data_IF_027665375171
#
_entry.id   IF_027665375171
#
_cell.length_a   1.000
_cell.length_b   1.000
_cell.length_c   1.000
_cell.angle_alpha   90.00
_cell.angle_beta   90.00
_cell.angle_gamma   90.00
#
_symmetry.space_group_name_H-M   'P 1'
#
loop_
_entity.id
_entity.type
_entity.pdbx_description
1 polymer ?
#
# COMPACT_ATOMS: atom_id res chain seq x y z
N UNK A 1 -54.07 -22.05 -18.38
CA UNK A 1 -54.29 -22.56 -19.91
C UNK A 1 -53.42 -21.01 -20.56
N UNK A 2 -52.37 -21.80 -21.24
CA UNK A 2 -51.88 -20.80 -22.39
C UNK A 2 -51.29 -19.80 -22.24
N UNK A 3 -50.20 -19.27 -22.44
CA UNK A 3 -49.06 -19.27 -22.66
C UNK A 3 -49.07 -18.28 -23.95
N UNK A 4 -49.31 -16.91 -24.56
CA UNK A 4 -48.42 -16.82 -25.90
C UNK A 4 -47.26 -16.08 -25.54
N UNK A 5 -46.00 -16.25 -25.68
CA UNK A 5 -44.71 -15.98 -26.00
C UNK A 5 -44.71 -14.69 -27.52
N UNK A 6 -43.89 -13.82 -27.60
CA UNK A 6 -43.95 -12.92 -28.24
C UNK A 6 -42.23 -12.57 -28.23
N UNK A 7 -41.31 -13.45 -29.04
CA UNK A 7 -40.39 -13.60 -29.35
C UNK A 7 -39.96 -12.59 -30.80
N UNK A 8 -39.36 -11.60 -30.29
CA UNK A 8 -38.57 -10.60 -31.15
C UNK A 8 -37.48 -10.64 -31.75
N UNK A 9 -36.67 -11.38 -32.41
CA UNK A 9 -35.40 -12.02 -32.59
C UNK A 9 -34.45 -10.72 -33.45
N UNK A 10 -33.52 -10.19 -32.79
CA UNK A 10 -32.93 -9.13 -33.40
C UNK A 10 -31.04 -10.73 -33.70
N UNK A 11 -31.16 -10.65 -34.62
CA UNK A 11 -30.07 -11.65 -35.21
C UNK A 11 -29.12 -10.68 -35.55
N UNK A 12 -27.96 -10.46 -34.07
CA UNK A 12 -27.00 -10.00 -34.74
C UNK A 12 -25.73 -11.25 -34.82
N UNK A 13 -25.29 -11.61 -36.10
CA UNK A 13 -24.43 -12.21 -36.99
C UNK A 13 -23.11 -11.78 -36.10
N UNK A 14 -22.70 -12.24 -34.86
CA UNK A 14 -21.40 -12.07 -33.97
C UNK A 14 -20.20 -12.78 -34.99
N UNK A 15 -19.69 -11.73 -36.18
CA UNK A 15 -18.47 -12.14 -36.57
C UNK A 15 -17.22 -12.34 -35.21
N UNK A 16 -17.39 -13.77 -34.83
CA UNK A 16 -16.32 -14.21 -33.71
C UNK A 16 -14.93 -14.05 -34.59
N UNK A 17 -14.12 -13.29 -34.85
CA UNK A 17 -12.99 -13.08 -34.83
C UNK A 17 -12.47 -13.83 -33.69
N UNK A 18 -11.86 -15.02 -33.98
CA UNK A 18 -10.74 -15.77 -32.33
C UNK A 18 -10.18 -14.28 -32.52
N UNK A 19 -10.06 -13.82 -31.43
CA UNK A 19 -8.62 -13.91 -30.95
C UNK A 19 -8.08 -15.14 -30.37
N UNK A 20 -7.28 -15.45 -30.88
CA UNK A 20 -6.05 -16.46 -30.85
C UNK A 20 -5.07 -15.37 -29.95
N UNK A 21 -4.74 -15.15 -29.19
CA UNK A 21 -3.77 -14.86 -28.53
C UNK A 21 -2.54 -14.73 -29.76
N UNK A 22 -2.09 -14.06 -30.25
CA UNK A 22 -0.87 -14.30 -30.60
C UNK A 22 -0.01 -13.70 -29.77
N UNK A 23 0.38 -15.34 -29.50
CA UNK A 23 2.30 -14.45 -28.58
C UNK A 23 2.91 -15.15 -29.75
N UNK A 24 3.30 -13.71 -29.46
CA UNK A 24 4.31 -13.33 -30.17
C UNK A 24 6.02 -14.10 -30.20
N UNK A 25 6.43 -14.71 -30.85
CA UNK A 25 7.56 -15.39 -30.80
C UNK A 25 8.61 -14.38 -30.42
N UNK A 26 9.25 -15.23 -28.89
CA UNK A 26 10.01 -14.70 -28.39
C UNK A 26 11.21 -14.47 -28.99
N UNK A 27 11.61 -12.79 -29.16
CA UNK A 27 12.97 -12.07 -29.88
C UNK A 27 13.76 -13.61 -29.93
N UNK A 28 14.18 -13.51 -31.52
CA UNK A 28 16.06 -14.30 -31.08
C UNK A 28 16.78 -14.02 -30.21
N UNK A 29 17.45 -13.00 -29.65
CA UNK A 29 18.01 -12.86 -28.34
C UNK A 29 17.73 -13.68 -27.46
N UNK A 30 16.30 -13.59 -26.87
CA UNK A 30 15.61 -14.09 -25.69
C UNK A 30 16.28 -15.73 -25.98
N UNK A 31 16.13 -16.58 -27.10
CA UNK A 31 16.45 -17.97 -26.57
C UNK A 31 18.05 -18.05 -26.58
N UNK A 32 19.00 -16.91 -27.09
CA UNK A 32 20.44 -16.98 -26.86
C UNK A 32 21.05 -16.41 -25.23
N UNK A 33 20.05 -16.18 -24.93
CA UNK A 33 20.20 -15.19 -23.28
C UNK A 33 19.93 -16.40 -22.79
N UNK A 34 18.91 -16.71 -22.67
CA UNK A 34 18.45 -18.40 -22.01
C UNK A 34 19.33 -19.55 -22.28
N UNK A 35 19.87 -19.54 -23.56
CA UNK A 35 20.86 -20.92 -24.08
C UNK A 35 22.69 -20.36 -22.87
N UNK A 36 22.73 -18.90 -22.53
CA UNK A 36 23.88 -18.39 -21.74
C UNK A 36 23.69 -18.73 -20.58
N UNK A 37 22.37 -18.30 -19.90
CA UNK A 37 22.45 -18.69 -18.53
C UNK A 37 22.58 -19.83 -18.18
N UNK A 38 21.92 -21.01 -18.98
CA UNK A 38 22.39 -22.20 -18.40
C UNK A 38 23.51 -22.76 -18.92
N UNK A 39 24.71 -21.97 -19.32
CA UNK A 39 25.59 -22.72 -19.43
C UNK A 39 26.32 -22.05 -18.14
N UNK A 40 26.16 -20.89 -18.01
CA UNK A 40 26.31 -20.05 -16.76
C UNK A 40 26.28 -21.40 -14.94
N UNK A 41 24.84 -21.24 -15.14
CA UNK A 41 24.49 -22.13 -14.21
C UNK A 41 25.02 -23.69 -14.03
N UNK A 42 25.72 -24.38 -14.94
CA UNK A 42 26.55 -25.26 -15.45
C UNK A 42 27.78 -25.17 -14.58
N UNK A 43 28.12 -23.61 -14.95
CA UNK A 43 29.56 -23.46 -14.30
C UNK A 43 29.63 -23.15 -13.31
N UNK A 44 28.55 -22.47 -12.94
CA UNK A 44 28.23 -21.88 -11.32
C UNK A 44 28.25 -23.52 -10.17
N UNK A 45 27.48 -24.02 -10.65
CA UNK A 45 27.08 -25.50 -9.53
C UNK A 45 28.40 -26.33 -9.78
N UNK A 46 29.08 -26.46 -10.64
CA UNK A 46 30.69 -27.15 -10.78
C UNK A 46 31.23 -26.23 -9.83
N UNK A 47 31.67 -24.81 -10.06
CA UNK A 47 32.24 -24.05 -9.10
C UNK A 47 32.25 -24.26 -7.61
N UNK A 48 31.01 -24.17 -7.34
CA UNK A 48 30.35 -23.97 -6.07
C UNK A 48 30.09 -25.37 -5.85
N UNK A 49 30.48 -26.89 -6.44
CA UNK A 49 30.18 -27.66 -5.74
C UNK A 49 30.97 -28.14 -4.21
N UNK A 50 29.62 -28.28 -3.56
CA UNK A 50 29.53 -28.77 -2.36
C UNK A 50 29.71 -27.79 -1.08
N UNK A 51 29.61 -26.25 -1.62
CA UNK A 51 30.04 -25.39 -0.54
C UNK A 51 28.39 -24.75 -0.49
N UNK A 52 28.05 -24.77 0.70
CA UNK A 52 26.96 -25.06 1.70
C UNK A 52 26.58 -23.37 2.18
N UNK A 53 27.82 -22.39 1.86
CA UNK A 53 27.25 -20.68 1.63
C UNK A 53 27.01 -20.46 0.32
N UNK A 54 26.70 -21.20 -0.99
CA UNK A 54 26.46 -20.93 -1.86
C UNK A 54 24.86 -21.54 -2.53
N UNK A 55 23.94 -21.33 -2.93
CA UNK A 55 22.72 -21.43 -3.39
C UNK A 55 22.84 -21.18 -5.17
N UNK A 56 22.98 -21.57 -6.11
CA UNK A 56 22.20 -22.15 -7.66
C UNK A 56 20.98 -22.08 -7.99
N UNK A 57 20.36 -21.58 -8.52
CA UNK A 57 19.37 -22.10 -9.31
C UNK A 57 19.23 -21.61 -10.82
N UNK A 58 18.35 -21.84 -11.34
CA UNK A 58 18.36 -21.25 -12.65
C UNK A 58 18.54 -19.87 -12.92
N UNK A 59 19.29 -19.22 -13.23
CA UNK A 59 19.44 -17.60 -13.78
C UNK A 59 20.16 -17.00 -12.09
N UNK A 60 20.70 -17.67 -11.14
CA UNK A 60 20.44 -17.13 -9.48
C UNK A 60 21.90 -17.91 -9.42
N UNK A 61 22.73 -16.55 -8.65
CA UNK A 61 24.10 -17.21 -7.61
C UNK A 61 23.86 -16.07 -6.01
N UNK A 62 23.46 -17.03 -5.37
CA UNK A 62 22.73 -16.23 -4.18
C UNK A 62 24.37 -17.22 -2.94
N UNK A 63 24.77 -15.78 -2.38
CA UNK A 63 26.24 -16.08 -1.31
C UNK A 63 25.72 -15.83 0.03
N UNK A 64 25.65 -16.87 1.00
CA UNK A 64 25.20 -16.38 2.38
C UNK A 64 26.11 -15.64 3.19
N UNK A 65 27.09 -15.85 2.86
CA UNK A 65 28.22 -14.76 3.80
C UNK A 65 28.97 -13.48 3.18
N UNK A 66 28.24 -13.14 1.67
CA UNK A 66 28.59 -11.62 1.31
C UNK A 66 27.16 -11.38 1.21
N UNK A 67 26.54 -12.33 1.65
CA UNK A 67 24.98 -11.39 1.95
C UNK A 67 24.26 -11.03 0.32
N UNK A 68 24.80 -11.79 -0.41
CA UNK A 68 24.56 -11.51 -1.82
C UNK A 68 23.70 -12.00 -2.97
N UNK A 69 22.98 -11.70 -3.74
CA UNK A 69 22.46 -12.30 -4.68
C UNK A 69 22.44 -11.63 -6.26
N UNK A 70 23.32 -12.51 -7.44
CA UNK A 70 23.03 -11.49 -8.30
C UNK A 70 22.33 -12.72 -9.22
N UNK A 71 21.21 -12.08 -10.20
CA UNK A 71 20.63 -12.43 -11.00
C UNK A 71 20.90 -12.33 -12.31
N UNK A 72 19.98 -12.87 -13.20
CA UNK A 72 20.34 -12.64 -14.75
C UNK A 72 19.42 -12.29 -15.31
N UNK A 73 19.66 -10.91 -15.57
CA UNK A 73 18.24 -10.37 -16.76
C UNK A 73 18.85 -9.68 -17.97
N UNK A 74 17.67 -9.86 -18.50
CA UNK A 74 17.75 -8.84 -20.32
C UNK A 74 16.98 -7.99 -20.18
N UNK A 75 17.75 -6.51 -20.87
CA UNK A 75 16.96 -5.31 -20.98
C UNK A 75 15.85 -5.20 -22.25
N UNK A 76 15.05 -4.62 -22.09
CA UNK A 76 13.38 -4.67 -22.70
C UNK A 76 13.62 -3.84 -23.81
N UNK A 77 14.72 -2.67 -23.41
CA UNK A 77 14.73 -2.02 -25.06
C UNK A 77 14.02 -0.47 -25.25
N UNK A 78 13.71 0.03 -24.04
CA UNK A 78 12.93 1.27 -23.81
C UNK A 78 13.95 2.24 -24.07
N UNK A 79 13.16 3.09 -24.90
CA UNK A 79 13.48 4.38 -25.44
C UNK A 79 14.41 5.33 -24.36
N UNK A 80 14.97 6.13 -24.57
CA UNK A 80 15.48 7.47 -23.76
C UNK A 80 14.09 8.24 -23.74
N UNK A 81 13.53 9.09 -22.10
CA UNK A 81 12.49 9.38 -21.73
C UNK A 81 11.18 8.67 -22.14
N UNK A 82 11.12 7.31 -22.27
CA UNK A 82 9.82 6.32 -22.11
C UNK A 82 9.81 6.59 -21.07
N UNK A 83 8.40 6.23 -20.78
CA UNK A 83 8.01 5.53 -19.36
C UNK A 83 8.06 4.21 -19.02
N UNK A 84 8.44 4.49 -17.68
CA UNK A 84 8.95 3.41 -16.91
C UNK A 84 8.09 2.92 -15.82
N UNK A 85 7.70 1.82 -15.87
CA UNK A 85 6.19 1.16 -15.02
C UNK A 85 7.45 0.22 -13.83
N UNK A 86 8.14 -0.85 -14.50
CA UNK A 86 8.90 -1.64 -13.70
C UNK A 86 10.37 -1.42 -13.95
N UNK A 87 11.17 -1.99 -13.03
CA UNK A 87 12.60 -2.21 -13.16
C UNK A 87 12.73 -3.71 -13.83
N UNK A 88 12.31 -4.61 -12.85
CA UNK A 88 12.29 -5.73 -13.63
C UNK A 88 11.14 -6.42 -13.17
N UNK A 89 10.44 -7.31 -14.56
CA UNK A 89 9.27 -7.95 -14.70
C UNK A 89 9.63 -9.52 -14.86
N UNK A 90 8.71 -10.48 -14.35
CA UNK A 90 9.16 -11.80 -14.50
C UNK A 90 8.89 -12.68 -15.84
N UNK A 91 9.70 -14.04 -16.15
CA UNK A 91 9.81 -14.22 -17.61
C UNK A 91 9.04 -14.50 -18.30
N UNK A 92 7.53 -14.52 -17.50
CA UNK A 92 6.25 -14.52 -18.44
C UNK A 92 5.43 -13.33 -18.88
N UNK A 93 6.13 -12.26 -18.08
CA UNK A 93 5.00 -10.74 -18.04
C UNK A 93 4.78 -10.58 -19.64
N UNK A 94 4.21 -10.13 -20.12
CA UNK A 94 3.95 -9.50 -21.02
C UNK A 94 4.04 -7.75 -20.85
N UNK A 95 4.48 -6.81 -19.72
CA UNK A 95 4.88 -5.68 -19.60
C UNK A 95 6.02 -5.24 -19.66
N UNK A 96 7.31 -5.97 -21.17
CA UNK A 96 8.47 -5.26 -21.49
C UNK A 96 8.23 -3.72 -22.21
N UNK A 97 7.02 -3.53 -22.94
CA UNK A 97 6.79 -2.10 -23.23
C UNK A 97 6.73 -1.05 -22.31
N UNK A 98 7.06 -1.04 -20.63
CA UNK A 98 6.98 -0.44 -19.52
C UNK A 98 8.10 -0.63 -18.55
N UNK A 99 8.86 -1.87 -19.02
CA UNK A 99 9.89 -2.50 -18.34
C UNK A 99 11.25 -1.84 -18.76
N UNK A 100 12.44 -1.73 -17.78
CA UNK A 100 13.68 -1.68 -17.94
C UNK A 100 14.06 -2.99 -18.43
N UNK A 101 13.83 -4.31 -17.45
CA UNK A 101 14.50 -5.47 -17.70
C UNK A 101 13.52 -6.28 -17.54
N UNK A 102 13.72 -7.64 -17.73
CA UNK A 102 13.23 -8.81 -17.42
C UNK A 102 14.23 -10.20 -17.33
N UNK A 103 13.83 -10.17 -15.93
CA UNK A 103 14.45 -11.62 -14.97
C UNK A 103 14.43 -12.80 -15.92
N UNK A 104 15.40 -13.74 -16.18
CA UNK A 104 15.71 -14.79 -16.37
C UNK A 104 15.78 -15.89 -15.31
N UNK A 105 14.60 -15.55 -14.57
CA UNK A 105 14.38 -16.50 -13.38
C UNK A 105 12.95 -16.08 -12.78
N UNK A 106 12.60 -16.98 -12.25
CA UNK A 106 11.22 -16.90 -11.63
C UNK A 106 11.14 -16.27 -10.06
N UNK A 107 10.03 -15.14 -9.69
CA UNK A 107 9.60 -14.98 -9.11
C UNK A 107 10.15 -15.51 -7.40
N UNK A 108 9.66 -17.02 -7.64
CA UNK A 108 10.00 -17.84 -6.66
C UNK A 108 11.50 -17.85 -6.22
N UNK A 109 12.21 -18.38 -7.19
CA UNK A 109 13.46 -18.47 -6.95
C UNK A 109 14.36 -17.53 -6.21
N UNK A 110 13.49 -16.60 -6.73
CA UNK A 110 14.68 -15.03 -6.25
C UNK A 110 13.96 -14.86 -4.71
N UNK A 111 12.84 -15.45 -4.39
CA UNK A 111 12.26 -15.14 -3.09
C UNK A 111 13.16 -16.27 -2.06
N UNK A 112 13.17 -17.60 -2.89
CA UNK A 112 14.72 -18.82 -1.92
C UNK A 112 15.66 -18.06 -2.18
N UNK A 113 16.21 -17.69 -2.88
CA UNK A 113 17.79 -16.84 -2.64
C UNK A 113 17.90 -15.96 -1.74
N UNK A 114 16.68 -14.95 -1.61
CA UNK A 114 16.90 -13.90 -0.47
C UNK A 114 17.05 -14.39 1.23
N UNK A 115 15.90 -15.63 1.03
CA UNK A 115 15.50 -15.91 2.27
C UNK A 115 16.65 -17.15 3.05
N UNK A 116 17.49 -17.75 1.90
CA UNK A 116 19.07 -17.98 1.68
C UNK A 116 20.09 -17.39 2.63
N UNK A 117 20.22 -16.32 1.89
CA UNK A 117 20.88 -15.03 2.53
C UNK A 117 20.49 -14.57 3.31
N UNK A 118 19.48 -15.01 4.47
CA UNK A 118 19.11 -14.81 5.65
C UNK A 118 18.01 -13.47 5.52
N UNK A 119 17.46 -12.79 4.64
CA UNK A 119 16.09 -12.04 4.62
C UNK A 119 15.09 -12.72 4.96
N UNK A 120 14.14 -11.81 5.69
CA UNK A 120 12.70 -12.25 5.58
C UNK A 120 11.72 -11.50 5.23
N UNK A 121 11.14 -11.58 4.52
CA UNK A 121 9.88 -10.82 3.80
C UNK A 121 9.23 -9.85 4.64
N UNK A 122 9.11 -8.82 4.00
CA UNK A 122 8.44 -7.76 4.77
C UNK A 122 6.90 -7.85 4.20
N UNK A 123 6.27 -7.18 4.34
CA UNK A 123 4.79 -6.68 3.57
C UNK A 123 4.40 -5.84 2.67
N UNK A 124 3.88 -6.48 2.14
CA UNK A 124 3.30 -5.48 0.50
C UNK A 124 2.21 -4.30 1.16
N UNK A 125 2.54 -3.13 0.80
CA UNK A 125 0.63 -2.37 0.38
C UNK A 125 -0.57 -3.10 0.94
N UNK A 126 -1.24 -2.77 1.02
CA UNK A 126 -2.72 -3.31 1.29
C UNK A 126 -3.73 -2.55 1.44
N UNK A 127 -3.96 -1.20 0.29
CA UNK A 127 -5.35 -0.43 0.45
C UNK A 127 -6.63 -0.63 0.80
N UNK A 128 -7.08 -2.01 1.15
CA UNK A 128 -8.24 -2.67 1.32
C UNK A 128 -8.17 -2.65 2.73
N UNK A 129 -6.67 -2.85 3.72
CA UNK A 129 -6.50 -2.87 4.80
C UNK A 129 -6.06 -1.87 5.91
N UNK A 130 -6.00 -0.62 4.76
CA UNK A 130 -5.27 0.58 5.08
C UNK A 130 -4.32 0.79 5.15
N UNK A 131 -3.15 -0.39 5.11
CA UNK A 131 -1.73 -0.50 4.76
C UNK A 131 -0.92 0.31 3.58
N UNK A 132 -0.94 1.35 3.86
CA UNK A 132 -0.68 2.31 2.48
C UNK A 132 1.34 2.34 3.07
N UNK A 133 2.06 1.68 3.36
CA UNK A 133 3.25 1.70 2.86
C UNK A 133 4.13 0.28 3.29
N UNK A 134 4.60 -0.22 1.88
CA UNK A 134 5.57 -1.23 2.49
C UNK A 134 6.06 -1.19 3.47
N UNK A 135 6.09 -2.50 4.56
CA UNK A 135 6.93 -2.56 5.47
C UNK A 135 8.11 -3.68 5.41
N UNK A 136 9.05 -3.42 5.93
CA UNK A 136 10.41 -4.27 5.60
C UNK A 136 11.53 -3.64 5.54
N UNK A 137 12.35 -4.58 5.74
CA UNK A 137 14.44 -4.16 5.46
C UNK A 137 14.76 -4.14 4.15
N UNK A 138 15.31 -3.30 3.89
CA UNK A 138 16.25 -2.73 2.63
C UNK A 138 17.15 -3.24 2.33
N UNK A 139 16.68 -3.51 0.53
CA UNK A 139 17.36 -4.11 -0.47
C UNK A 139 18.01 -3.83 -1.41
N UNK A 140 19.35 -2.89 -1.20
CA UNK A 140 19.58 -2.26 -2.22
C UNK A 140 20.33 -3.29 -3.65
N UNK A 141 20.24 -2.43 -4.64
CA UNK A 141 19.65 -3.17 -6.15
C UNK A 141 21.21 -2.19 -6.98
N UNK A 142 21.49 -3.12 -7.50
CA UNK A 142 22.35 -2.27 -8.76
C UNK A 142 22.40 -3.48 -9.81
N UNK A 143 22.66 -2.58 -11.38
CA UNK A 143 22.78 -3.60 -12.56
C UNK A 143 24.50 -3.39 -12.73
N UNK A 144 24.74 -4.02 -13.53
CA UNK A 144 25.95 -4.03 -14.22
C UNK A 144 25.70 -4.96 -15.44
N UNK A 145 26.60 -5.05 -16.84
CA UNK A 145 26.72 -5.74 -18.02
C UNK A 145 27.94 -6.79 -17.27
N UNK A 146 27.70 -8.10 -17.66
CA UNK A 146 28.55 -9.03 -17.36
C UNK A 146 29.87 -8.93 -17.86
N UNK A 147 30.94 -9.55 -17.22
CA UNK A 147 32.20 -9.04 -17.24
C UNK A 147 33.03 -7.73 -17.21
N UNK A 148 31.94 -6.95 -16.68
CA UNK A 148 32.67 -5.47 -16.72
C UNK A 148 33.06 -4.94 -15.02
N UNK A 149 34.16 -4.42 -14.95
CA UNK A 149 34.52 -4.20 -13.70
C UNK A 149 34.76 -2.81 -13.51
N UNK A 150 33.88 -2.07 -14.32
CA UNK A 150 33.15 -0.89 -13.28
C UNK A 150 31.98 -1.17 -12.47
N UNK A 151 32.06 0.32 -11.78
CA UNK A 151 31.07 0.00 -10.55
C UNK A 151 29.37 0.01 -11.13
N UNK A 152 28.82 -0.45 -10.39
CA UNK A 152 27.76 -1.30 -10.97
C UNK A 152 26.84 0.02 -10.67
N UNK A 153 25.42 0.01 -11.43
CA UNK A 153 24.68 1.36 -11.47
C UNK A 153 23.67 0.89 -10.52
N UNK A 154 22.99 1.93 -9.49
CA UNK A 154 22.01 2.02 -8.70
C UNK A 154 20.70 1.78 -9.96
N UNK A 155 19.99 1.25 -9.27
CA UNK A 155 18.59 0.67 -10.17
C UNK A 155 17.79 2.18 -10.46
N UNK A 156 17.89 2.70 -8.96
CA UNK A 156 17.12 3.83 -9.01
C UNK A 156 17.40 5.15 -9.89
N UNK A 157 18.98 5.06 -10.44
CA UNK A 157 19.69 5.89 -11.52
C UNK A 157 19.52 5.56 -12.71
N UNK A 158 18.50 4.30 -13.33
CA UNK A 158 18.30 4.01 -14.39
C UNK A 158 16.88 4.92 -14.92
N UNK A 159 16.38 5.36 -13.76
CA UNK A 159 14.89 6.56 -13.96
C UNK A 159 15.41 7.98 -13.89
N UNK A 160 14.63 8.73 -14.46
CA UNK A 160 14.89 9.86 -13.98
C UNK A 160 13.21 10.25 -13.13
N UNK A 161 13.27 11.46 -12.44
CA UNK A 161 11.72 11.94 -11.90
C UNK A 161 11.86 13.04 -12.43
N UNK A 162 11.10 12.69 -13.74
CA UNK A 162 10.41 14.15 -14.35
C UNK A 162 10.26 15.97 -13.73
N UNK A 163 9.71 15.55 -12.53
CA UNK A 163 9.02 16.67 -11.68
C UNK A 163 10.32 17.51 -11.43
N UNK A 164 11.31 16.85 -10.74
CA UNK A 164 12.44 16.70 -10.26
C UNK A 164 13.75 17.16 -11.12
N UNK A 165 13.52 16.63 -12.57
CA UNK A 165 14.91 17.24 -13.28
C UNK A 165 15.88 15.62 -12.81
N UNK A 166 15.91 15.12 -11.84
CA UNK A 166 17.15 14.59 -11.32
C UNK A 166 16.62 12.71 -11.31
N UNK A 167 17.92 11.92 -11.46
CA UNK A 167 17.63 10.28 -10.63
C UNK A 167 16.77 10.24 -9.73
N UNK A 168 16.26 9.04 -9.46
CA UNK A 168 15.67 8.56 -8.09
C UNK A 168 16.28 8.78 -7.13
N UNK A 169 15.72 9.11 -5.59
CA UNK A 169 16.86 9.16 -4.83
C UNK A 169 17.18 7.21 -4.16
N UNK A 170 18.21 6.89 -4.00
CA UNK A 170 18.96 5.77 -3.87
C UNK A 170 18.69 5.09 -2.39
N UNK A 171 17.09 4.66 -1.90
CA UNK A 171 16.76 4.51 -0.90
C UNK A 171 16.68 2.82 -0.64
N UNK A 172 16.84 2.44 -1.36
CA UNK A 172 16.98 0.84 -1.73
C UNK A 172 15.41 0.62 -2.08
N UNK A 173 15.36 -0.79 -1.78
CA UNK A 173 13.92 -1.18 -2.12
C UNK A 173 13.27 -1.73 -0.94
N UNK A 174 11.91 -2.38 -0.51
CA UNK A 174 11.28 -3.15 0.11
C UNK A 174 11.07 -4.73 -0.41
N UNK A 175 12.05 -5.64 0.35
CA UNK A 175 12.11 -7.26 0.59
C UNK A 175 10.21 -7.16 0.90
N UNK A 176 9.20 -7.55 0.01
CA UNK A 176 8.15 -7.80 0.52
C UNK A 176 7.82 -9.36 0.32
N UNK A 177 6.84 -10.06 0.44
CA UNK A 177 5.81 -10.83 0.43
C UNK A 177 4.51 -10.60 -0.29
N UNK A 178 4.45 -10.77 -1.65
CA UNK A 178 3.26 -10.42 -2.38
C UNK A 178 2.30 -11.38 -1.80
N UNK A 179 0.97 -11.11 -1.76
CA UNK A 179 -0.35 -11.87 -1.06
C UNK A 179 -0.68 -12.79 -2.11
N UNK A 180 -0.97 -14.02 -1.36
CA UNK A 180 -0.91 -15.36 -1.67
C UNK A 180 -3.13 -14.84 -2.37
N UNK A 181 -2.78 -14.79 -3.38
CA UNK A 181 -4.82 -14.36 -4.12
C UNK A 181 -5.00 -16.07 -4.16
N UNK A 182 -6.15 -15.79 -3.20
CA UNK A 182 -7.40 -17.21 -3.35
C UNK A 182 -6.54 -18.33 -2.97
N UNK A 183 -5.77 -18.74 -1.97
CA UNK A 183 -5.62 -19.61 -1.27
C UNK A 183 -6.74 -19.77 -0.01
N UNK A 184 -7.31 -20.79 -0.63
CA UNK A 184 -8.71 -20.95 0.43
C UNK A 184 -8.62 -21.80 1.70
N UNK A 185 -6.70 -22.80 1.84
CA UNK A 185 -6.15 -23.35 2.72
C UNK A 185 -4.92 -23.24 2.91
N UNK A 186 -5.00 -22.85 4.28
CA UNK A 186 -3.48 -22.47 4.05
C UNK A 186 -2.14 -23.73 4.02
N UNK A 187 -2.39 -24.29 2.51
CA UNK A 187 -1.25 -24.39 1.69
C UNK A 187 -0.57 -23.44 0.99
N UNK A 188 0.90 -23.11 0.93
CA UNK A 188 1.83 -22.88 0.20
C UNK A 188 1.11 -23.05 -1.37
N UNK A 189 1.02 -21.63 -2.54
CA UNK A 189 0.54 -21.90 -3.99
C UNK A 189 1.95 -23.02 -4.75
N UNK A 190 1.26 -23.69 -4.82
CA UNK A 190 1.97 -24.39 -6.26
C UNK A 190 2.71 -23.72 -6.87
N UNK A 191 2.67 -21.98 -6.76
CA UNK A 191 3.20 -21.31 -8.07
C UNK A 191 3.54 -19.82 -7.15
N UNK A 192 4.51 -19.30 -7.35
CA UNK A 192 4.51 -17.82 -6.61
C UNK A 192 3.69 -16.94 -6.99
N UNK A 193 3.07 -15.85 -5.80
CA UNK A 193 2.21 -15.26 -6.53
C UNK A 193 2.21 -14.21 -7.89
N UNK A 194 3.80 -13.52 -7.75
CA UNK A 194 4.22 -12.95 -8.35
C UNK A 194 4.40 -13.47 -10.21
N UNK A 195 4.73 -14.63 -10.20
CA UNK A 195 4.91 -15.84 -11.50
C UNK A 195 3.45 -15.71 -11.56
N UNK A 196 2.09 -15.77 -10.88
CA UNK A 196 1.00 -16.23 -10.87
C UNK A 196 -0.41 -14.73 -11.54
N UNK A 197 0.44 -13.82 -11.32
CA UNK A 197 0.12 -12.44 -11.46
C UNK A 197 0.55 -12.46 -12.96
N UNK A 198 -0.43 -11.71 -13.81
CA UNK A 198 -0.21 -11.43 -15.34
C UNK A 198 1.02 -10.27 -15.41
N UNK A 199 0.81 -9.26 -14.60
CA UNK A 199 1.95 -8.49 -14.60
C UNK A 199 3.58 -8.98 -14.70
N UNK A 200 3.35 -10.24 -13.69
CA UNK A 200 4.69 -10.07 -13.01
C UNK A 200 6.16 -9.47 -12.43
N UNK A 201 5.34 -8.89 -11.59
CA UNK A 201 6.06 -7.57 -11.49
C UNK A 201 6.64 -7.85 -10.45
N UNK A 202 8.16 -7.96 -10.72
CA UNK A 202 8.97 -8.50 -9.59
C UNK A 202 9.23 -7.00 -9.22
N UNK A 203 9.99 -6.19 -9.46
CA UNK A 203 10.19 -4.92 -8.66
C UNK A 203 10.10 -3.33 -9.29
N UNK A 204 8.30 -2.35 -8.74
CA UNK A 204 8.23 -1.35 -9.56
C UNK A 204 8.91 0.00 -8.78
N UNK A 205 8.47 0.74 -9.94
CA UNK A 205 8.93 2.17 -9.51
C UNK A 205 7.64 2.96 -8.54
N UNK A 206 6.44 2.16 -8.12
CA UNK A 206 5.58 2.69 -7.49
C UNK A 206 4.79 1.23 -6.67
N UNK A 207 4.27 1.92 -5.48
CA UNK A 207 3.80 0.71 -4.31
C UNK A 207 2.82 -0.13 -5.39
N UNK A 208 3.47 -0.91 -5.71
CA UNK A 208 2.81 -2.58 -5.98
C UNK A 208 2.13 -3.86 -4.87
N UNK A 209 0.80 -4.37 -5.13
CA UNK A 209 0.45 -5.33 -4.19
C UNK A 209 0.99 -6.41 -4.45
N UNK A 210 1.02 -6.89 -5.40
CA UNK A 210 1.58 -8.13 -6.21
C UNK A 210 3.78 -7.98 -6.81
N UNK A 211 3.98 -7.79 -5.93
CA UNK A 211 5.58 -7.54 -5.96
C UNK A 211 6.51 -8.07 -4.92
N UNK A 212 7.64 -8.18 -5.41
CA UNK A 212 8.48 -8.76 -4.89
C UNK A 212 9.27 -7.86 -4.11
N UNK A 213 9.95 -6.66 -4.78
CA UNK A 213 10.20 -5.54 -4.03
C UNK A 213 9.78 -4.10 -4.85
N UNK A 214 9.18 -3.76 -3.34
CA UNK A 214 8.30 -2.38 -3.39
C UNK A 214 9.22 -0.97 -3.27
N UNK A 215 8.62 0.05 -3.58
CA UNK A 215 9.30 1.21 -3.48
C UNK A 215 9.24 1.70 -1.60
N UNK A 216 10.34 2.39 -0.72
CA UNK A 216 10.14 3.10 0.07
C UNK A 216 9.44 3.63 0.58
N UNK A 217 8.66 4.36 -0.23
CA UNK A 217 7.76 5.56 0.26
C UNK A 217 5.88 5.34 -1.05
N UNK A 218 5.28 6.46 -0.20
CA UNK A 218 4.13 6.36 -0.31
C UNK A 218 3.43 6.82 -1.81
N UNK A 219 3.81 6.01 -2.69
CA UNK A 219 4.08 5.79 -4.59
C UNK A 219 3.21 5.24 -5.08
N UNK A 220 1.40 5.64 -4.84
CA UNK A 220 0.61 4.61 -5.44
C UNK A 220 0.66 4.96 -7.43
N UNK A 221 0.55 3.96 -7.91
CA UNK A 221 0.93 4.38 -9.27
C UNK A 221 -0.14 5.56 -10.00
N UNK A 222 -0.97 6.10 -9.81
CA UNK A 222 -1.69 7.31 -9.97
C UNK A 222 -0.76 8.54 -10.03
N UNK A 223 -0.08 8.66 -8.58
CA UNK A 223 0.96 9.25 -8.12
C UNK A 223 2.23 9.60 -8.71
N UNK A 224 2.56 8.43 -9.46
CA UNK A 224 3.89 8.68 -10.33
C UNK A 224 3.62 7.64 -11.90
N UNK A 225 2.63 8.05 -12.18
CA UNK A 225 2.13 7.63 -13.84
C UNK A 225 2.42 8.47 -14.98
N UNK A 226 3.42 8.22 -15.56
CA UNK A 226 3.99 9.34 -16.57
C UNK A 226 5.01 10.39 -15.56
N UNK A 227 5.50 10.35 -14.72
CA UNK A 227 6.55 11.15 -13.59
C UNK A 227 7.19 10.52 -14.23
N UNK A 228 7.73 9.01 -14.50
CA UNK A 228 9.28 8.65 -14.62
C UNK A 228 9.44 7.83 -15.54
N UNK A 229 10.49 8.44 -16.37
CA UNK A 229 11.00 7.99 -17.58
C UNK A 229 12.85 7.31 -17.66
N UNK A 230 12.82 6.46 -18.54
CA UNK A 230 14.16 6.02 -18.69
C UNK A 230 15.53 7.15 -18.77
N UNK A 231 16.29 7.06 -17.80
CA UNK A 231 17.34 8.14 -17.84
C UNK A 231 18.21 8.25 -19.00
N UNK A 232 18.29 9.32 -20.03
CA UNK A 232 19.38 9.22 -21.33
C UNK A 232 20.44 8.97 -21.29
N UNK A 233 21.16 9.01 -20.00
CA UNK A 233 22.86 8.44 -19.70
C UNK A 233 22.64 7.04 -19.38
N UNK A 234 21.35 6.25 -19.37
CA UNK A 234 21.52 4.70 -19.06
C UNK A 234 20.63 4.31 -19.83
N UNK A 235 20.33 4.21 -20.79
CA UNK A 235 19.49 3.62 -22.01
C UNK A 235 20.37 2.01 -22.09
N UNK A 236 19.14 1.39 -22.29
CA UNK A 236 19.57 -0.22 -22.26
C UNK A 236 19.24 -0.48 -23.73
N UNK A 237 19.84 -1.68 -24.41
CA UNK A 237 19.72 -1.57 -25.94
C UNK A 237 18.72 -2.97 -25.73
N UNK A 238 18.04 -3.64 -25.96
CA UNK A 238 17.05 -4.29 -26.02
C UNK A 238 17.86 -5.58 -26.47
N UNK A 239 17.32 -6.68 -25.71
CA UNK A 239 18.27 -8.19 -25.43
C UNK A 239 19.20 -7.90 -24.61
N UNK A 240 19.66 -7.16 -24.80
CA UNK A 240 21.20 -6.82 -23.94
C UNK A 240 21.42 -7.37 -22.25
N UNK A 241 22.25 -8.61 -21.75
CA UNK A 241 22.41 -9.31 -20.97
C UNK A 241 22.66 -8.27 -20.03
N UNK A 242 22.20 -8.59 -18.75
CA UNK A 242 22.80 -7.67 -17.83
C UNK A 242 22.76 -8.35 -16.07
N UNK A 243 23.43 -8.51 -15.24
CA UNK A 243 23.65 -8.72 -13.70
C UNK A 243 23.16 -7.78 -12.97
N UNK A 244 21.75 -8.13 -12.27
CA UNK A 244 21.00 -7.79 -11.54
C UNK A 244 21.74 -8.05 -10.08
N UNK A 245 22.22 -7.03 -9.21
CA UNK A 245 22.67 -7.55 -7.76
C UNK A 245 22.02 -6.91 -6.96
N UNK A 246 21.25 -8.03 -5.84
CA UNK A 246 21.06 -7.38 -4.63
C UNK A 246 21.59 -7.66 -3.55
N UNK A 247 22.01 -6.97 -2.46
CA UNK A 247 22.29 -7.14 -1.02
C UNK A 247 21.02 -6.51 -0.46
N UNK A 248 21.02 -7.16 1.43
CA UNK A 248 20.91 -6.34 2.25
C UNK A 248 21.42 -5.06 2.28
N UNK A 249 20.58 -3.66 2.37
CA UNK A 249 21.43 -2.50 3.50
C UNK A 249 22.04 -2.85 4.38
N UNK A 250 23.60 -2.48 4.64
CA UNK A 250 24.43 -2.43 5.25
C UNK A 250 24.57 -1.67 6.36
N UNK A 251 23.45 -2.42 7.43
CA UNK A 251 23.33 -1.15 8.66
C UNK A 251 24.01 -2.25 9.74
N UNK A 252 24.31 -1.53 10.75
CA UNK A 252 24.97 -2.13 11.94
C UNK A 252 23.43 -3.07 13.00
N UNK A 253 23.57 -3.77 13.61
CA UNK A 253 22.94 -4.72 14.10
C UNK A 253 21.64 -4.70 14.82
N UNK A 254 21.31 -3.40 14.15
CA UNK A 254 19.83 -2.34 14.96
C UNK A 254 19.34 -2.40 13.14
N UNK A 255 18.02 -3.09 13.33
CA UNK A 255 17.00 -2.91 11.79
C UNK A 255 16.78 -1.61 12.04
N UNK A 256 16.52 -1.69 10.85
CA UNK A 256 15.65 0.09 10.23
C UNK A 256 14.22 0.11 10.59
N UNK A 257 13.46 -1.14 10.45
CA UNK A 257 12.04 -0.92 10.98
C UNK A 257 11.93 -0.78 12.70
N UNK A 258 11.60 0.17 12.70
CA UNK A 258 11.25 0.27 14.57
C UNK A 258 9.59 0.01 14.22
N UNK A 259 9.19 -1.01 14.71
CA UNK A 259 7.63 -1.24 15.09
C UNK A 259 7.33 -0.29 16.55
N UNK A 260 6.75 0.48 16.48
CA UNK A 260 6.67 1.59 17.81
C UNK A 260 4.36 1.18 17.97
N UNK A 261 4.26 1.31 19.33
CA UNK A 261 2.77 1.24 19.73
C UNK A 261 2.83 2.61 20.70
N UNK A 262 1.97 3.72 19.35
CA UNK A 262 1.57 5.21 20.43
C UNK A 262 0.37 4.96 20.87
N UNK A 263 -0.02 5.23 22.11
CA UNK A 263 -1.19 5.19 23.00
C UNK A 263 -1.28 7.05 23.25
N UNK A 264 -2.42 7.42 23.12
CA UNK A 264 -3.02 8.72 22.95
C UNK A 264 -3.72 8.33 24.33
N UNK A 265 -3.28 8.72 25.58
CA UNK A 265 -3.60 8.83 27.11
C UNK A 265 -4.45 9.98 27.34
N UNK A 266 -5.72 10.11 27.60
CA UNK A 266 -6.16 11.13 28.37
C UNK A 266 -6.92 10.95 29.80
N UNK A 267 -6.84 11.82 30.79
CA UNK A 267 -7.19 11.71 31.47
C UNK A 267 -8.55 12.31 31.89
N UNK A 268 -10.26 11.66 32.08
CA UNK A 268 -11.26 11.73 31.49
C UNK A 268 -11.98 13.17 32.21
N UNK A 269 -12.62 13.99 31.52
CA UNK A 269 -13.22 15.44 32.25
C UNK A 269 -12.20 16.47 31.28
N UNK A 270 -13.10 17.82 31.60
CA UNK A 270 -12.55 19.13 31.16
C UNK A 270 -12.92 19.05 29.75
N UNK A 271 -12.76 20.18 28.90
CA UNK A 271 -12.52 20.28 27.59
C UNK A 271 -10.82 20.01 27.62
N UNK A 272 -10.68 18.71 26.09
CA UNK A 272 -9.62 18.34 25.86
C UNK A 272 -9.10 19.20 25.11
N UNK A 273 -7.37 19.42 24.82
CA UNK A 273 -6.72 20.16 23.50
C UNK A 273 -5.67 19.06 23.65
N UNK A 274 -5.05 19.74 22.23
CA UNK A 274 -3.72 18.84 22.05
C UNK A 274 -3.17 18.93 22.89
N UNK A 275 -2.99 20.23 23.28
CA UNK A 275 -1.86 20.60 24.32
C UNK A 275 -2.01 19.57 26.06
N UNK A 276 -3.34 19.08 26.27
CA UNK A 276 -3.56 18.27 27.43
C UNK A 276 -3.54 16.81 26.90
N UNK A 277 -3.38 16.37 26.21
CA UNK A 277 -3.50 14.82 25.62
C UNK A 277 -1.73 14.35 26.03
N UNK A 278 -1.90 13.42 26.51
CA UNK A 278 -0.56 13.01 26.96
C UNK A 278 -0.17 11.45 26.44
N UNK A 279 0.87 11.21 25.85
CA UNK A 279 1.13 9.87 25.02
C UNK A 279 2.14 8.89 25.88
N UNK A 280 2.24 7.64 25.54
CA UNK A 280 2.93 6.64 25.59
C UNK A 280 3.41 5.89 24.13
N UNK A 281 4.62 6.15 24.42
CA UNK A 281 5.65 5.17 23.28
C UNK A 281 6.30 4.07 23.55
N UNK A 282 5.47 2.97 22.96
CA UNK A 282 5.78 1.87 22.49
C UNK A 282 6.71 1.05 21.94
N UNK A 283 8.19 0.98 21.94
CA UNK A 283 9.10 0.14 21.31
C UNK A 283 8.46 -1.41 21.04
N UNK A 284 7.80 -2.20 20.77
CA UNK A 284 7.39 -3.52 20.57
C UNK A 284 8.94 -4.37 20.61
N UNK A 285 9.86 -3.80 20.46
CA UNK A 285 11.18 -4.67 19.85
C UNK A 285 11.83 -4.43 21.39
N UNK A 286 12.20 -3.89 22.09
CA UNK A 286 13.23 -3.43 23.10
C UNK A 286 12.57 -3.02 24.48
N UNK A 287 11.26 -3.04 24.43
CA UNK A 287 10.49 -2.93 26.13
C UNK A 287 11.18 -1.89 26.97
N UNK A 288 11.76 -0.74 26.14
CA UNK A 288 12.30 0.66 26.75
C UNK A 288 10.92 1.37 26.40
N UNK A 289 10.51 2.26 27.20
CA UNK A 289 9.31 3.29 27.05
C UNK A 289 9.43 4.42 27.68
N UNK A 290 9.11 5.42 27.49
CA UNK A 290 8.60 7.05 27.60
C UNK A 290 7.27 7.46 28.15
N UNK A 291 6.74 7.25 29.27
CA UNK A 291 4.84 7.59 29.72
C UNK A 291 5.09 9.06 29.79
N UNK A 292 3.52 8.97 29.82
CA UNK A 292 3.22 10.75 30.32
C UNK A 292 4.44 11.66 29.48
N UNK A 293 3.93 11.20 28.28
CA UNK A 293 5.00 12.85 27.24
C UNK A 293 3.92 13.72 26.59
N UNK A 294 4.49 14.93 26.84
CA UNK A 294 3.86 16.00 26.14
C UNK A 294 4.11 15.69 24.43
N UNK A 295 3.45 16.07 24.01
CA UNK A 295 3.34 16.49 22.30
C UNK A 295 5.15 16.44 21.78
N UNK A 296 5.64 17.76 22.31
CA UNK A 296 6.84 18.08 21.90
C UNK A 296 7.68 17.00 21.86
N UNK A 297 8.02 16.66 22.84
CA UNK A 297 8.80 15.19 23.53
C UNK A 297 8.47 13.93 22.18
N UNK A 298 7.29 13.81 22.25
CA UNK A 298 7.17 12.83 20.99
C UNK A 298 7.44 12.86 20.00
N UNK A 299 6.98 14.55 19.72
CA UNK A 299 7.68 14.36 17.80
C UNK A 299 9.41 14.36 18.02
N UNK A 300 9.85 14.86 19.08
CA UNK A 300 11.31 15.36 19.23
C UNK A 300 12.23 13.33 18.94
N UNK A 301 11.49 12.53 19.57
CA UNK A 301 11.22 11.18 19.78
C UNK A 301 11.43 10.29 18.23
N UNK A 302 10.30 10.84 17.51
CA UNK A 302 9.99 10.23 16.11
C UNK A 302 10.81 10.65 15.31
N UNK A 303 11.40 12.08 15.46
CA UNK A 303 12.32 12.86 14.18
C UNK A 303 13.29 12.07 14.71
N UNK A 304 13.99 12.00 15.61
CA UNK A 304 15.72 11.35 15.88
C UNK A 304 15.53 10.06 15.20
N UNK A 305 14.48 9.12 15.51
CA UNK A 305 14.31 7.94 14.74
C UNK A 305 14.82 8.14 12.96
N UNK A 306 14.00 9.17 12.60
CA UNK A 306 13.91 9.25 11.30
C UNK A 306 15.34 9.63 10.96
N UNK A 307 15.89 10.46 11.84
CA UNK A 307 17.39 11.16 11.45
C UNK A 307 18.72 9.92 11.45
N UNK A 308 18.10 9.11 12.40
CA UNK A 308 18.87 8.07 12.61
C UNK A 308 18.85 7.22 11.19
N UNK A 309 18.00 7.31 10.33
CA UNK A 309 17.73 6.54 8.96
C UNK A 309 17.01 5.43 9.54
N UNK A 310 15.58 5.12 10.76
CA UNK A 310 14.88 4.67 10.68
C UNK A 310 13.81 4.69 10.54
N UNK A 311 12.63 3.25 10.07
CA UNK A 311 11.48 3.83 9.81
C UNK A 311 10.95 3.06 10.86
N UNK A 312 9.99 3.90 11.29
CA UNK A 312 8.88 3.92 12.64
C UNK A 312 7.50 3.74 11.42
N UNK A 313 7.03 2.75 12.19
CA UNK A 313 5.94 1.53 12.28
C UNK A 313 4.68 2.15 13.13
N UNK A 314 4.17 2.85 13.42
CA UNK A 314 3.05 3.02 14.31
C UNK A 314 1.77 2.56 14.34
N UNK A 315 1.68 1.63 15.38
CA UNK A 315 0.50 1.12 15.56
C UNK A 315 -0.28 2.16 16.42
N UNK A 316 -1.48 2.77 16.30
CA UNK A 316 -1.83 4.17 17.28
C UNK A 316 -3.04 3.17 17.68
N UNK A 317 -3.36 3.33 19.06
CA UNK A 317 -4.24 3.31 20.44
C UNK A 317 -5.05 4.39 20.66
N UNK A 318 -6.10 4.77 21.01
CA UNK A 318 -6.62 6.27 21.25
C UNK A 318 -7.55 5.37 22.60
N UNK A 319 -7.08 6.29 23.46
CA UNK A 319 -8.18 6.07 25.22
C UNK A 319 -9.57 6.12 25.18
N UNK A 320 -10.46 5.25 25.20
CA UNK A 320 -11.69 6.03 25.27
C UNK A 320 -12.00 7.19 25.98
N UNK A 321 -11.64 7.74 26.45
CA UNK A 321 -11.96 9.50 27.06
C UNK A 321 -11.32 10.44 26.20
N UNK A 322 -10.40 10.00 25.25
CA UNK A 322 -10.43 11.61 24.12
C UNK A 322 -11.18 11.96 23.10
N UNK A 323 -11.16 13.18 23.98
CA UNK A 323 -12.02 14.36 22.52
C UNK A 323 -11.72 14.47 21.47
N UNK A 324 -12.91 14.20 20.26
CA UNK A 324 -12.98 13.81 19.02
C UNK A 324 -12.02 15.36 18.93
N UNK A 325 -12.51 16.29 19.12
CA UNK A 325 -11.73 18.05 19.04
C UNK A 325 -10.27 17.96 19.08
N UNK A 326 -9.69 17.09 20.19
CA UNK A 326 -8.54 16.76 20.79
C UNK A 326 -8.01 15.58 19.85
N UNK A 327 -8.21 14.87 19.46
CA UNK A 327 -8.03 13.46 18.53
C UNK A 327 -8.04 14.35 17.19
N UNK A 328 -8.79 14.98 16.41
CA UNK A 328 -8.96 15.61 15.28
C UNK A 328 -7.42 16.41 14.61
N UNK A 329 -6.77 17.21 16.14
CA UNK A 329 -5.92 17.91 16.06
C UNK A 329 -4.83 17.67 16.18
N UNK A 330 -4.54 16.04 16.80
CA UNK A 330 -3.79 15.20 16.37
C UNK A 330 -3.58 14.70 15.58
N UNK A 331 -4.50 13.84 15.18
CA UNK A 331 -4.67 13.27 13.53
C UNK A 331 -3.95 14.08 12.64
N UNK A 332 -4.21 15.53 12.70
CA UNK A 332 -4.07 16.65 11.68
C UNK A 332 -2.48 16.34 11.53
N UNK A 333 -1.96 16.50 12.80
CA UNK A 333 -0.45 16.65 13.34
C UNK A 333 0.28 14.99 12.81
N UNK A 334 -0.20 14.28 12.94
CA UNK A 334 0.15 12.99 12.70
C UNK A 334 0.70 13.01 11.42
N UNK A 335 -0.67 13.70 10.24
CA UNK A 335 -1.17 13.36 8.61
C UNK A 335 0.46 14.18 8.55
N UNK A 336 0.90 15.36 9.15
CA UNK A 336 1.69 16.59 8.86
C UNK A 336 3.10 15.51 8.97
N UNK A 337 3.61 14.62 9.33
CA UNK A 337 4.65 13.66 9.74
C UNK A 337 4.71 12.50 9.24
N UNK A 338 3.55 12.16 8.37
CA UNK A 338 3.26 10.87 7.82
C UNK A 338 4.00 10.98 6.70
N UNK A 339 5.46 11.10 6.01
CA UNK A 339 5.88 11.31 4.74
C UNK A 339 6.96 10.44 4.41
N UNK A 340 7.99 10.43 2.96
CA UNK A 340 8.60 9.21 2.78
C UNK A 340 9.72 9.51 3.84
N UNK A 341 10.13 10.47 4.61
CA UNK A 341 10.73 10.58 5.75
C UNK A 341 10.55 10.47 6.94
N UNK A 342 9.24 10.14 6.95
CA UNK A 342 9.01 10.67 8.29
C UNK A 342 8.51 8.75 9.07
N UNK A 343 7.11 9.52 9.51
CA UNK A 343 6.53 8.10 10.63
C UNK A 343 5.67 7.33 9.64
N UNK A 344 5.31 6.07 9.76
CA UNK A 344 4.17 4.94 8.82
C UNK A 344 3.31 4.32 9.84
N UNK A 345 1.55 5.24 10.09
CA UNK A 345 1.06 4.80 9.95
C UNK A 345 0.47 3.47 9.76
N UNK A 346 0.20 2.78 10.84
CA UNK A 346 -0.20 0.88 11.02
C UNK A 346 -1.49 1.02 10.03
N UNK A 347 -2.25 -0.32 9.71
CA UNK A 347 -3.39 -0.28 9.93
C UNK A 347 -4.53 -0.48 11.05
N UNK A 348 -5.73 0.15 11.68
CA UNK A 348 -6.06 0.21 12.85
C UNK A 348 -6.18 -0.45 13.19
N UNK A 349 -6.54 -0.56 14.42
CA UNK A 349 -6.53 -2.16 15.33
C UNK A 349 -8.41 -2.34 15.36
N UNK A 350 -8.21 -3.68 15.34
CA UNK A 350 -9.82 -4.55 15.43
C UNK A 350 -10.63 -3.46 16.36
N UNK A 351 -11.69 -3.10 15.62
CA UNK A 351 -12.80 -2.07 16.29
C UNK A 351 -12.32 -0.67 16.11
N UNK A 352 -11.23 -0.34 15.89
CA UNK A 352 -11.18 1.03 15.51
C UNK A 352 -10.97 1.91 14.34
N UNK A 353 -10.93 3.11 14.31
CA UNK A 353 -11.36 3.81 13.02
C UNK A 353 -9.74 4.05 13.05
N UNK A 354 -9.32 3.82 11.45
CA UNK A 354 -7.86 5.02 10.84
C UNK A 354 -7.56 5.87 11.13
N UNK A 355 -6.35 6.83 11.25
CA UNK A 355 -6.30 8.08 12.06
C UNK A 355 -7.09 8.77 10.92
N UNK A 356 -6.70 8.90 9.62
CA UNK A 356 -7.54 9.86 8.90
C UNK A 356 -9.09 10.15 8.52
N UNK A 357 -9.49 8.85 9.27
CA UNK A 357 -11.45 8.88 9.70
C UNK A 357 -11.83 10.33 10.16
N UNK A 358 -10.30 10.88 11.06
CA UNK A 358 -10.83 12.32 12.00
C UNK A 358 -10.42 13.08 10.99
N UNK A 359 -9.76 13.26 9.85
CA UNK A 359 -9.35 14.81 8.74
C UNK A 359 -9.94 14.02 7.28
N UNK A 360 -11.21 14.19 7.27
CA UNK A 360 -11.57 13.83 6.14
C UNK A 360 -11.34 15.22 5.09
N UNK A 361 -11.62 15.10 3.64
CA UNK A 361 -12.09 16.03 3.19
C UNK A 361 -13.40 17.34 3.24
N UNK A 362 -13.22 18.50 3.83
CA UNK A 362 -14.27 19.25 4.38
C UNK A 362 -15.03 19.22 2.83
N UNK A 363 -14.57 19.04 1.86
CA UNK A 363 -15.62 19.04 0.79
C UNK A 363 -16.89 17.69 0.44
N UNK A 364 -17.03 16.89 1.12
CA UNK A 364 -17.71 15.82 1.70
C UNK A 364 -19.04 16.26 2.70
N UNK A 365 -18.70 17.07 3.22
CA UNK A 365 -19.90 17.80 3.83
C UNK A 365 -21.34 18.30 2.78
N UNK A 366 -20.18 18.86 1.91
CA UNK A 366 -21.44 19.32 0.75
C UNK A 366 -22.24 18.20 0.21
N UNK A 367 -23.57 18.13 -0.03
CA UNK A 367 -24.31 17.29 -0.39
C UNK A 367 -24.48 17.44 -1.87
N UNK A 368 -24.17 18.52 -2.01
CA UNK A 368 -24.46 19.37 -3.50
C UNK A 368 -23.51 18.58 -4.41
N UNK A 369 -22.10 18.95 -3.91
CA UNK A 369 -20.83 18.71 -4.53
C UNK A 369 -20.49 17.18 -4.48
N UNK A 370 -20.82 16.52 -3.57
CA UNK A 370 -20.33 14.95 -3.85
C UNK A 370 -20.32 13.93 -4.57
N UNK A 371 -19.75 13.48 -5.48
CA UNK A 371 -20.18 12.43 -6.11
C UNK A 371 -20.89 11.41 -6.01
N UNK A 372 -21.31 11.14 -4.53
CA UNK A 372 -21.45 9.53 -4.14
C UNK A 372 -23.03 10.08 -2.79
N UNK A 373 -23.89 9.86 -2.10
CA UNK A 373 -24.50 9.87 -1.33
C UNK A 373 -24.76 8.92 -0.35
N UNK A 374 -23.07 8.45 0.84
CA UNK A 374 -23.39 7.79 1.82
C UNK A 374 -24.47 8.29 2.58
N UNK A 375 -24.77 7.21 3.66
CA UNK A 375 -25.60 7.52 5.06
C UNK A 375 -24.66 8.85 5.95
N UNK A 376 -25.69 9.50 6.47
CA UNK A 376 -24.99 10.13 7.65
C UNK A 376 -25.46 9.83 8.85
N UNK A 377 -24.63 9.75 9.90
CA UNK A 377 -24.53 9.36 11.31
C UNK A 377 -24.42 10.60 12.39
N UNK A 378 -25.44 11.54 12.84
CA UNK A 378 -25.72 12.55 13.36
C UNK A 378 -25.78 12.24 14.84
N UNK A 379 -24.65 13.11 15.71
CA UNK A 379 -24.85 13.36 17.06
C UNK A 379 -24.95 14.64 17.56
N UNK A 380 -26.07 14.65 18.81
CA UNK A 380 -26.47 15.97 19.09
C UNK A 380 -26.21 15.98 20.52
N UNK A 381 -25.57 16.63 21.25
CA UNK A 381 -24.88 17.09 22.47
C UNK A 381 -26.97 17.15 23.60
N UNK A 382 -26.89 16.38 24.33
CA UNK A 382 -28.21 17.18 25.19
C UNK A 382 -28.13 16.90 26.46
N UNK A 383 -28.69 18.25 26.99
CA UNK A 383 -28.31 18.56 28.54
C UNK A 383 -28.38 17.40 30.01
N UNK A 384 -28.68 15.92 29.46
CA UNK A 384 -28.85 14.73 30.20
C UNK A 384 -27.14 13.99 30.16
N UNK A 385 -26.28 14.61 29.49
CA UNK A 385 -24.76 14.14 28.76
C UNK A 385 -24.52 12.96 28.11
N UNK A 386 -25.80 12.32 27.88
CA UNK A 386 -26.68 11.67 26.57
C UNK A 386 -25.81 11.79 25.12
N UNK A 387 -25.59 11.41 24.17
CA UNK A 387 -25.86 11.95 22.65
C UNK A 387 -27.25 11.75 22.30
N UNK A 388 -28.21 12.28 21.77
CA UNK A 388 -29.26 12.23 20.80
C UNK A 388 -28.56 11.85 19.46
N UNK A 389 -28.72 10.24 19.05
CA UNK A 389 -28.09 10.37 17.61
C UNK A 389 -29.57 9.16 16.79
N UNK A 390 -28.94 10.10 15.89
CA UNK A 390 -29.93 9.85 13.96
C UNK A 390 -29.06 9.49 12.90
N UNK A 391 -29.67 8.61 12.41
CA UNK A 391 -29.47 8.18 10.86
C UNK A 391 -29.97 9.18 9.76
N UNK A 392 -29.47 9.87 8.51
CA UNK A 392 -29.85 10.39 7.92
C UNK A 392 -29.62 9.28 6.16
N UNK A 393 -30.52 8.84 5.83
CA UNK A 393 -30.35 8.13 4.90
C UNK A 393 -30.75 9.56 3.59
N UNK A 394 -29.56 9.21 2.48
CA UNK A 394 -29.74 10.23 1.23
C UNK A 394 -30.31 9.18 -0.09
N UNK A 395 -31.42 9.64 -0.95
CA UNK A 395 -31.68 9.39 -2.23
C UNK A 395 -31.54 10.12 -3.18
N UNK A 396 -31.29 9.62 -4.16
CA UNK A 396 -30.91 10.47 -5.42
C UNK A 396 -31.59 9.98 -6.46
N UNK A 397 -33.04 11.28 -6.91
CA UNK A 397 -33.93 11.16 -7.89
C UNK A 397 -33.23 12.05 -9.29
N UNK A 398 -32.62 10.46 -10.19
CA UNK A 398 -32.23 11.10 -11.74
C UNK A 398 -32.99 11.13 -12.15
N UNK A 399 -33.59 12.20 -13.89
CA UNK A 399 -34.21 12.89 -14.01
C UNK A 399 -33.54 12.61 -15.49
N UNK A 400 -33.96 12.27 -17.10
CA UNK A 400 -33.17 11.94 -18.45
C UNK A 400 -32.61 13.47 -18.29
N UNK A 401 -32.63 14.62 -18.22
CA UNK A 401 -32.21 15.66 -18.47
C UNK A 401 -31.51 16.14 -18.05
N UNK A 402 -31.13 15.99 -16.23
CA UNK A 402 -30.63 16.99 -15.04
C UNK A 402 -29.06 16.45 -15.06
N UNK A 403 -28.22 17.32 -14.88
CA UNK A 403 -26.57 16.98 -14.68
C UNK A 403 -26.65 16.54 -13.23
N UNK A 404 -27.69 16.52 -12.45
CA UNK A 404 -27.11 16.97 -10.97
C UNK A 404 -28.94 15.92 -10.63
N UNK A 405 -28.63 14.75 -9.71
CA UNK A 405 -30.06 14.30 -8.95
C UNK A 405 -30.95 15.15 -7.98
N UNK A 406 -32.03 15.31 -8.17
CA UNK A 406 -32.87 15.27 -6.66
C UNK A 406 -32.73 14.99 -5.75
N UNK A 407 -32.40 15.01 -4.83
CA UNK A 407 -32.05 14.53 -3.11
C UNK A 407 -33.03 15.05 -1.85
N UNK A 408 -33.28 13.71 -1.78
CA UNK A 408 -34.27 13.02 -1.12
C UNK A 408 -33.98 12.75 0.34
N UNK A 409 -34.22 12.87 1.60
CA UNK A 409 -33.76 12.77 3.15
C UNK A 409 -35.02 12.15 4.02
N UNK A 410 -34.42 10.62 4.43
CA UNK A 410 -35.07 10.53 5.34
C UNK A 410 -34.34 10.35 6.64
N UNK A 411 -34.75 11.00 8.00
CA UNK A 411 -34.04 10.30 9.15
C UNK A 411 -34.69 9.72 9.81
N UNK A 412 -34.21 9.06 10.66
CA UNK A 412 -34.68 8.09 12.02
C UNK A 412 -33.56 8.20 12.92
N UNK A 413 -34.32 8.09 14.05
CA UNK A 413 -34.10 8.08 15.58
C UNK A 413 -33.17 7.38 15.85
N UNK A 414 -32.45 7.10 16.61
CA UNK A 414 -31.39 5.62 17.09
C UNK A 414 -31.54 5.19 18.52
N UNK A 415 -32.05 4.66 19.03
CA UNK A 415 -31.83 4.56 20.58
C UNK A 415 -30.86 3.61 21.08
N UNK A 416 -29.95 2.81 20.18
CA UNK A 416 -29.05 2.15 20.39
C UNK A 416 -28.20 1.73 18.98
N UNK A 417 -26.85 1.28 19.48
CA UNK A 417 -26.16 0.88 18.39
C UNK A 417 -26.36 -0.11 17.53
N UNK A 418 -27.13 -1.00 17.94
CA UNK A 418 -28.33 -2.41 17.04
C UNK A 418 -28.79 -1.60 16.48
N UNK A 419 -29.87 -0.43 16.76
CA UNK A 419 -30.56 -0.13 15.66
C UNK A 419 -29.90 0.64 14.54
N UNK A 420 -28.92 1.55 14.42
CA UNK A 420 -28.09 1.49 13.75
C UNK A 420 -27.52 0.44 12.39
N UNK A 421 -27.28 -0.55 12.90
CA UNK A 421 -26.97 -1.75 11.89
C UNK A 421 -28.08 -2.02 11.27
N UNK A 422 -29.37 -2.40 12.21
CA UNK A 422 -30.54 -3.02 11.44
C UNK A 422 -30.71 -2.05 10.08
N UNK A 423 -30.90 -0.59 10.52
CA UNK A 423 -31.10 0.56 9.38
C UNK A 423 -30.43 0.34 8.47
N UNK A 424 -28.88 0.25 8.57
CA UNK A 424 -28.63 0.52 7.45
C UNK A 424 -28.07 -1.43 6.75
N UNK A 425 -28.86 -1.86 6.87
CA UNK A 425 -28.98 -3.53 6.97
C UNK A 425 -30.16 -3.73 5.61
N UNK A 426 -30.91 -2.91 6.33
CA UNK A 426 -32.14 -2.75 5.81
C UNK A 426 -32.59 -2.26 4.11
N UNK A 427 -30.97 -1.31 3.99
CA UNK A 427 -30.70 -1.29 2.13
C UNK A 427 -29.80 -1.62 1.75
N UNK A 428 -30.76 -2.54 0.43
CA UNK A 428 -30.08 -3.32 0.15
C UNK A 428 -29.13 -2.33 -1.31
N UNK A 429 -29.07 -1.10 -1.63
CA UNK A 429 -28.48 -0.44 -2.28
C UNK A 429 -27.71 0.88 -1.34
N UNK A 430 -26.91 0.32 -0.41
CA UNK A 430 -26.62 1.35 0.77
C UNK A 430 -25.09 1.43 0.17
N UNK A 431 -24.61 2.34 0.32
CA UNK A 431 -22.90 2.10 0.36
C UNK A 431 -22.14 2.10 1.46
N UNK A 432 -20.95 0.96 1.25
CA UNK A 432 -20.48 0.72 2.80
C UNK A 432 -19.36 1.96 3.13
N UNK A 433 -20.24 2.88 3.59
CA UNK A 433 -19.35 4.49 3.83
C UNK A 433 -19.98 5.10 4.19
N UNK A 434 -20.09 5.57 5.96
CA UNK A 434 -20.32 6.52 6.79
C UNK A 434 -19.97 7.88 6.89
N UNK A 435 -20.86 8.87 6.75
CA UNK A 435 -19.87 10.17 7.35
C UNK A 435 -20.63 10.49 8.81
N UNK A 436 -19.95 10.48 9.56
CA UNK A 436 -20.11 10.90 11.26
C UNK A 436 -20.16 12.42 11.32
N UNK A 437 -20.80 13.59 11.61
CA UNK A 437 -21.18 14.37 12.42
C UNK A 437 -21.18 14.54 13.55
N UNK A 438 -20.26 14.86 14.72
CA UNK A 438 -20.38 15.00 16.20
C UNK A 438 -19.70 15.81 16.75
N UNK A 439 -20.20 16.44 18.31
CA UNK A 439 -19.54 17.15 18.57
C UNK A 439 -18.23 16.88 18.88
N UNK A 440 -17.18 18.04 18.88
CA UNK A 440 -16.15 17.84 19.26
C UNK A 440 -15.58 17.41 21.10
N UNK A 441 -16.59 17.43 21.83
CA UNK A 441 -16.35 17.06 23.27
C UNK A 441 -16.82 15.82 23.41
N UNK A 442 -17.79 15.07 21.89
CA UNK A 442 -17.78 13.45 22.43
C UNK A 442 -16.44 12.75 22.42
N UNK A 443 -16.99 11.75 23.46
CA UNK A 443 -15.71 11.22 23.41
C UNK A 443 -15.35 10.09 22.49
N UNK A 444 -14.15 9.60 22.20
CA UNK A 444 -13.84 8.56 21.30
C UNK A 444 -14.46 7.16 21.35
N UNK A 445 -14.51 6.54 22.91
CA UNK A 445 -15.41 5.48 23.49
C UNK A 445 -17.03 5.35 22.87
N UNK A 446 -17.26 6.80 22.88
CA UNK A 446 -19.03 6.16 22.84
C UNK A 446 -19.10 6.19 21.31
N UNK A 447 -18.07 7.39 20.20
CA UNK A 447 -18.38 7.05 19.20
C UNK A 447 -17.96 5.81 18.19
N UNK A 448 -16.78 4.86 19.17
CA UNK A 448 -16.73 3.43 18.86
C UNK A 448 -17.65 2.26 19.15
N UNK A 449 -18.34 2.53 20.48
CA UNK A 449 -19.40 2.04 20.91
C UNK A 449 -20.62 2.20 19.53
N UNK A 450 -20.79 3.10 19.01
CA UNK A 450 -21.98 3.03 18.22
C UNK A 450 -21.91 2.53 16.63
N UNK A 451 -20.28 2.50 15.87
CA UNK A 451 -19.49 2.28 15.03
C UNK A 451 -19.28 0.84 14.68
N UNK A 452 -19.10 0.61 16.35
CA UNK A 452 -18.35 -1.37 16.10
C UNK A 452 -19.82 -1.94 15.57
N UNK A 453 -20.97 -2.10 15.77
CA UNK A 453 -21.78 -2.98 14.75
C UNK A 453 -21.65 -2.98 13.39
N UNK A 454 -21.19 -1.59 12.75
CA UNK A 454 -21.29 -1.60 11.79
C UNK A 454 -20.34 -1.63 10.61
N UNK A 455 -18.77 -1.32 11.65
CA UNK A 455 -17.70 -1.20 10.95
C UNK A 455 -17.22 -2.59 9.98
N UNK A 456 -17.53 -3.48 9.80
CA UNK A 456 -17.77 -4.51 8.74
C UNK A 456 -18.40 -4.19 7.47
N UNK A 457 -19.48 -3.52 7.96
CA UNK A 457 -20.66 -3.97 6.38
C UNK A 457 -19.81 -2.59 5.97
N UNK A 458 -19.24 -1.30 6.76
CA UNK A 458 -19.25 0.12 6.54
C UNK A 458 -17.73 0.59 6.52
N UNK A 459 -17.00 -0.46 6.30
CA UNK A 459 -15.59 0.28 6.79
C UNK A 459 -15.00 1.31 6.81
N UNK A 460 -15.42 2.03 5.89
CA UNK A 460 -14.70 3.42 5.10
C UNK A 460 -15.54 4.72 6.30
N UNK A 461 -14.93 5.14 6.85
CA UNK A 461 -15.96 6.09 8.19
C UNK A 461 -14.83 7.42 7.95
N UNK A 462 -16.04 8.47 7.90
CA UNK A 462 -15.77 9.99 7.88
C UNK A 462 -15.97 10.69 9.11
N UNK A 463 -15.29 11.15 9.71
CA UNK A 463 -15.69 12.43 11.31
C UNK A 463 -15.52 13.37 10.96
N UNK A 464 -16.40 14.15 11.27
CA UNK A 464 -16.59 15.58 10.74
C UNK A 464 -16.86 16.08 12.42
N UNK A 465 -15.88 16.73 13.06
CA UNK A 465 -16.34 17.44 14.44
C UNK A 465 -16.48 19.20 13.57
N UNK A 466 -17.29 19.84 14.22
CA UNK A 466 -17.64 21.23 13.84
C UNK A 466 -16.16 21.79 14.20
N UNK A 467 -16.05 22.45 13.24
CA UNK A 467 -15.22 23.41 13.03
C UNK A 467 -15.54 24.73 14.04
N UNK A 468 -15.06 24.77 15.22
CA UNK A 468 -15.39 25.65 16.37
C UNK A 468 -15.49 27.27 15.18
N UNK A 469 -16.53 27.00 15.23
CA UNK A 469 -17.14 28.85 14.61
C UNK A 469 -16.72 29.52 16.44
N UNK A 470 -16.05 30.59 15.46
CA UNK A 470 -15.87 31.71 15.97
C UNK A 470 -17.04 32.44 15.78
N UNK A 471 -18.08 32.71 16.41
CA UNK A 471 -19.25 33.82 16.42
C UNK A 471 -20.26 33.74 15.28
#
# INVERSE_FOLDING_TARGET
MNRASLTLGLLVAGLMVPWAEAQDEPPAYRAANLAAVQRLDVEAREAFAGDTNVLVLSGIVADREARRIVVQTEACGLGSHDVAEFFVIAPHSGNDYESLTRALATAGDMDRALRFIGMAPGRCVDYSRYRFWPKGERVESWFRRPGQTSAPWRAESLLMDEKLGKTLSPMGFVYVEAPQAGSLSGEPPDVHPVDADTRGSIMANYNEAFTLFDVPRAAPQAAVYRQQTVNPDRVLEAGERLEWILQPERRAEDPRVQNLELVVDSAGGATQSLATLQFVLHNQTSCTYAAGLGMNDLLRQLTALCQDGRDPFITLRVDDHAQLGALKAFCLLLASIETDHGIRIEPPLAGHLYFKAFIPDDALRDRETRIMQPAELTFVERADGRPAVSLVEIFEHWRDDDVHPELTFERHALATPEALRTQLTAREDGLPILLVFAPATLEHGELIRWLSPVLASHPTVHVFTPLTRPE
#
